data_IF_578652895266
#
_entry.id   IF_578652895266
#
_cell.length_a   1.000
_cell.length_b   1.000
_cell.length_c   1.000
_cell.angle_alpha   90.00
_cell.angle_beta   90.00
_cell.angle_gamma   90.00
#
_symmetry.space_group_name_H-M   'P 1'
#
loop_
_entity.id
_entity.type
_entity.pdbx_description
1 polymer ?
#
# COMPACT_ATOMS: atom_id res chain seq x y z
N UNK A 1 -13.09 7.86 5.22
CA UNK A 1 -12.11 8.40 5.70
C UNK A 1 -13.12 8.93 7.19
N UNK A 2 -12.65 8.37 8.57
CA UNK A 2 -12.90 8.51 9.90
C UNK A 2 -12.17 10.12 10.63
N UNK A 3 -13.27 10.76 10.21
CA UNK A 3 -12.48 12.29 11.20
C UNK A 3 -12.32 11.82 12.92
N UNK A 4 -12.73 10.79 13.51
CA UNK A 4 -13.24 10.23 14.86
C UNK A 4 -11.62 9.77 15.56
N UNK A 5 -11.20 8.99 14.72
CA UNK A 5 -9.64 8.47 15.07
C UNK A 5 -8.61 9.24 15.79
N UNK A 6 -8.87 10.71 15.19
CA UNK A 6 -7.34 11.18 15.58
C UNK A 6 -7.52 11.90 17.75
N UNK A 7 -8.46 11.61 18.05
CA UNK A 7 -8.66 12.60 19.45
C UNK A 7 -8.82 11.26 20.24
N UNK A 8 -9.36 9.91 20.04
CA UNK A 8 -8.99 8.88 20.61
C UNK A 8 -7.31 8.16 20.59
N UNK A 9 -6.91 8.59 19.12
CA UNK A 9 -5.01 7.64 19.16
C UNK A 9 -4.37 8.56 20.07
N UNK A 10 -4.49 9.93 20.52
CA UNK A 10 -3.63 11.47 21.08
C UNK A 10 -4.19 10.19 22.67
N UNK A 11 -5.63 10.00 23.05
CA UNK A 11 -5.95 9.47 24.50
C UNK A 11 -5.10 8.22 24.72
N UNK A 12 -4.86 7.40 24.02
CA UNK A 12 -4.31 6.16 23.86
C UNK A 12 -2.66 5.84 23.44
N UNK A 13 -2.15 7.06 23.23
CA UNK A 13 -0.78 6.98 22.41
C UNK A 13 -0.52 6.20 21.22
N UNK A 14 -1.58 5.78 20.57
CA UNK A 14 -1.42 4.77 19.28
C UNK A 14 -1.25 5.83 17.99
N UNK A 15 -0.29 5.17 17.46
CA UNK A 15 0.15 5.65 16.05
C UNK A 15 -0.85 5.17 14.83
N UNK A 16 -0.90 6.09 13.71
CA UNK A 16 -1.79 5.92 12.16
C UNK A 16 -0.89 5.88 11.44
N UNK A 17 -1.69 4.89 10.59
CA UNK A 17 -1.11 5.39 9.34
C UNK A 17 -2.80 5.74 8.45
N UNK A 18 -2.40 6.30 7.61
CA UNK A 18 -3.13 6.92 6.65
C UNK A 18 -2.70 6.39 5.16
N UNK A 19 -4.02 5.35 5.14
CA UNK A 19 -4.32 4.85 3.67
C UNK A 19 -4.59 5.11 2.32
N UNK A 20 -4.48 5.55 1.47
CA UNK A 20 -5.47 5.57 0.22
C UNK A 20 -5.90 4.37 -0.50
N UNK A 21 -6.99 4.06 0.41
CA UNK A 21 -7.79 2.37 -0.48
C UNK A 21 -8.33 2.43 -1.60
N UNK A 22 -8.52 3.58 -1.91
CA UNK A 22 -9.12 3.73 -3.38
C UNK A 22 -8.93 4.40 -3.93
N UNK A 23 -8.70 5.32 -5.30
CA UNK A 23 -8.86 5.85 -6.27
C UNK A 23 -9.73 6.10 -7.81
N UNK A 24 -9.63 7.16 -7.92
CA UNK A 24 -10.39 7.52 -9.48
C UNK A 24 -10.05 6.72 -10.54
N UNK A 25 -11.32 6.16 -10.88
CA UNK A 25 -11.29 5.20 -12.07
C UNK A 25 -10.69 3.69 -11.40
N UNK A 26 -10.47 3.48 -10.06
CA UNK A 26 -10.28 2.76 -9.49
C UNK A 26 -8.96 1.02 -9.68
N UNK A 27 -8.34 1.30 -9.09
CA UNK A 27 -6.47 1.07 -8.93
C UNK A 27 -6.87 -0.68 -9.30
N UNK A 28 -7.46 -1.38 -8.61
CA UNK A 28 -7.98 -2.79 -9.02
C UNK A 28 -8.79 -3.60 -9.35
N UNK A 29 -9.83 -3.07 -9.84
CA UNK A 29 -11.18 -3.16 -10.34
C UNK A 29 -11.75 -4.28 -9.46
N UNK A 30 -11.84 -4.11 -8.05
CA UNK A 30 -12.46 -4.25 -6.90
C UNK A 30 -13.64 -3.29 -6.03
N UNK A 31 -14.35 -4.03 -4.95
CA UNK A 31 -15.28 -3.67 -4.56
C UNK A 31 -14.62 -2.25 -2.94
N UNK A 32 -13.32 -2.86 -3.05
CA UNK A 32 -12.85 -2.14 -2.12
C UNK A 32 -12.27 -0.89 -2.83
N UNK A 33 -11.99 -0.63 -3.97
CA UNK A 33 -11.50 0.11 -4.72
C UNK A 33 -12.65 0.95 -5.03
N UNK A 34 -13.78 0.86 -4.78
CA UNK A 34 -15.10 1.96 -4.88
C UNK A 34 -15.37 1.10 -7.03
N UNK A 35 -14.76 0.05 -7.32
CA UNK A 35 -16.01 -0.74 -8.80
C UNK A 35 -16.31 -1.10 -7.98
N UNK A 36 -17.87 -0.76 -9.18
CA UNK A 36 -19.15 -1.51 -9.13
C UNK A 36 -19.09 -2.46 -10.34
N UNK A 37 -18.82 -2.60 -10.93
CA UNK A 37 -18.53 -3.04 -12.73
C UNK A 37 -17.15 -3.68 -13.14
N UNK A 38 -16.05 -3.80 -12.34
CA UNK A 38 -14.85 -3.97 -12.15
C UNK A 38 -13.85 -3.85 -12.68
N UNK A 39 -14.11 -2.28 -13.09
CA UNK A 39 -13.37 -1.52 -14.33
C UNK A 39 -11.70 -1.13 -13.00
N UNK A 40 -11.34 -0.69 -13.93
CA UNK A 40 -9.61 0.20 -13.69
C UNK A 40 -9.11 0.50 -14.44
N UNK A 41 -9.61 1.96 -14.45
CA UNK A 41 -9.13 3.03 -15.25
C UNK A 41 -8.06 4.06 -14.32
N UNK A 42 -7.73 3.93 -13.17
CA UNK A 42 -6.81 4.54 -12.51
C UNK A 42 -5.48 5.31 -13.08
N UNK A 43 -4.90 4.19 -14.10
CA UNK A 43 -3.61 4.44 -14.75
C UNK A 43 -4.05 4.98 -16.25
N UNK A 44 -5.29 4.85 -16.99
CA UNK A 44 -5.74 5.63 -18.16
C UNK A 44 -5.42 6.62 -18.33
N UNK A 45 -5.60 8.06 -17.18
CA UNK A 45 -5.61 9.39 -17.44
C UNK A 45 -4.66 10.04 -16.47
N UNK A 46 -3.57 11.13 -17.04
CA UNK A 46 -2.45 11.34 -15.90
C UNK A 46 -3.64 12.34 -14.83
N UNK A 47 -4.89 12.68 -15.08
CA UNK A 47 -6.05 13.00 -14.42
C UNK A 47 -6.38 12.44 -12.75
N UNK A 48 -6.08 11.04 -12.95
CA UNK A 48 -6.54 10.51 -12.14
C UNK A 48 -5.64 10.27 -11.15
N UNK A 49 -4.35 10.13 -11.52
CA UNK A 49 -3.18 9.98 -10.87
C UNK A 49 -2.94 11.05 -10.37
N UNK A 50 -3.04 12.38 -10.59
CA UNK A 50 -2.72 13.53 -9.85
C UNK A 50 -3.90 13.68 -9.32
N UNK A 51 -5.30 13.82 -9.33
CA UNK A 51 -6.32 13.43 -8.12
C UNK A 51 -5.76 12.62 -7.20
N UNK A 52 -5.06 11.40 -7.43
CA UNK A 52 -4.84 10.76 -6.10
C UNK A 52 -3.35 10.76 -5.17
N UNK A 53 -2.80 11.84 -6.23
CA UNK A 53 -1.63 12.59 -5.19
C UNK A 53 -2.17 13.94 -4.49
N UNK A 54 -2.84 14.57 -5.28
CA UNK A 54 -3.57 15.86 -4.17
C UNK A 54 -4.71 15.01 -3.81
N UNK A 55 -4.92 13.76 -2.99
CA UNK A 55 -5.60 13.25 -1.73
C UNK A 55 -4.89 13.17 -0.83
N UNK A 56 -3.55 12.46 -1.07
CA UNK A 56 -2.48 12.36 -0.44
C UNK A 56 -1.71 13.93 -0.02
N UNK A 57 -1.59 14.90 -0.71
CA UNK A 57 -1.02 15.98 -0.18
C UNK A 57 -2.10 16.91 0.55
N UNK A 58 -3.02 16.78 0.30
CA UNK A 58 -4.19 16.89 1.06
C UNK A 58 -4.24 16.24 3.04
N UNK A 59 -4.61 14.86 2.96
CA UNK A 59 -4.05 13.99 3.74
C UNK A 59 -2.85 14.30 4.67
N UNK A 60 -1.61 14.68 4.24
CA UNK A 60 -0.77 15.10 4.90
C UNK A 60 -0.44 16.22 5.18
N UNK A 61 -0.81 17.28 4.50
CA UNK A 61 -0.92 18.69 4.85
C UNK A 61 -1.82 18.66 6.52
N UNK A 62 -3.23 18.45 6.04
CA UNK A 62 -4.07 17.96 7.42
C UNK A 62 -3.51 17.64 8.38
N UNK A 63 -2.84 16.51 8.31
CA UNK A 63 -2.62 15.71 9.73
C UNK A 63 -0.74 15.75 9.91
N UNK A 64 -0.05 16.24 9.56
CA UNK A 64 1.29 16.16 9.68
C UNK A 64 1.87 17.23 11.11
N UNK A 65 1.11 17.71 11.76
CA UNK A 65 1.07 18.29 12.96
C UNK A 65 0.54 17.45 13.96
N UNK A 66 -0.10 15.81 13.65
CA UNK A 66 -0.62 14.85 14.53
C UNK A 66 0.72 13.97 15.25
N UNK A 67 1.06 14.43 16.30
CA UNK A 67 1.68 13.18 17.04
C UNK A 67 1.65 11.71 17.27
N UNK A 68 0.24 11.60 16.43
CA UNK A 68 -0.34 10.23 15.85
C UNK A 68 -0.24 9.80 14.70
N UNK A 69 0.37 10.59 13.73
CA UNK A 69 0.53 10.43 12.23
C UNK A 69 1.96 9.63 12.25
N UNK A 70 2.40 8.24 11.86
CA UNK A 70 3.49 7.64 11.64
C UNK A 70 3.92 7.21 10.26
N UNK A 71 2.77 7.10 9.64
CA UNK A 71 2.90 6.47 8.48
C UNK A 71 1.72 6.80 7.25
N UNK A 72 1.83 6.95 6.15
CA UNK A 72 1.52 7.67 4.64
C UNK A 72 1.56 6.24 3.65
N UNK A 73 0.56 5.52 3.54
CA UNK A 73 0.32 4.60 2.78
C UNK A 73 -0.52 5.29 1.48
N UNK A 74 0.36 5.38 0.25
CA UNK A 74 0.66 5.98 -0.85
C UNK A 74 -1.49 5.43 -1.79
N UNK A 75 -0.84 3.84 -1.68
CA UNK A 75 -2.10 3.59 -2.51
C UNK A 75 -2.24 2.01 -2.37
N UNK A 76 -3.38 1.09 -1.68
CA UNK A 76 -3.29 -0.12 -1.62
C UNK A 76 -3.60 -0.97 -2.69
N UNK A 77 -3.16 -1.59 -2.88
CA UNK A 77 -2.97 -3.27 -3.76
C UNK A 77 -3.42 -2.60 -5.37
N UNK A 78 -2.58 -2.47 -5.86
CA UNK A 78 -2.90 -1.81 -7.05
C UNK A 78 -2.48 -2.95 -8.39
N UNK A 79 -3.45 -3.10 -8.87
CA UNK A 79 -3.58 -4.84 -10.11
C UNK A 79 -2.71 -4.72 -11.36
N UNK A 80 -1.78 -5.83 -11.46
CA UNK A 80 -0.88 -5.59 -12.72
C UNK A 80 -2.33 -6.73 -13.91
N UNK A 81 -2.10 -7.28 -15.13
CA UNK A 81 -1.13 -5.72 -15.36
C UNK A 81 -1.95 -4.10 -15.68
N UNK A 82 -3.06 -4.14 -15.67
CA UNK A 82 -3.52 -2.96 -15.91
C UNK A 82 -3.11 -1.35 -15.01
N UNK A 83 -2.87 -1.85 -13.97
CA UNK A 83 -1.91 -0.70 -13.33
C UNK A 83 -0.63 -0.69 -13.38
N UNK A 84 -0.10 -0.37 -14.27
CA UNK A 84 1.57 -0.62 -15.26
C UNK A 84 2.53 -0.07 -14.18
N UNK A 85 3.70 -0.90 -14.18
CA UNK A 85 4.60 -0.78 -13.15
C UNK A 85 5.33 0.68 -13.44
N UNK A 86 5.34 1.26 -14.38
CA UNK A 86 5.57 3.11 -14.90
C UNK A 86 4.63 3.92 -14.25
N UNK A 87 3.33 3.73 -13.95
CA UNK A 87 2.36 4.52 -13.71
C UNK A 87 2.47 4.66 -12.33
N UNK A 88 2.45 2.93 -11.63
CA UNK A 88 2.52 2.97 -10.16
C UNK A 88 4.08 3.51 -9.84
N UNK A 89 4.73 3.38 -10.67
CA UNK A 89 6.36 4.11 -9.76
C UNK A 89 6.42 6.07 -10.52
N UNK A 90 5.82 6.50 -11.63
CA UNK A 90 5.53 7.75 -11.24
C UNK A 90 4.85 8.35 -10.14
N UNK A 91 3.36 7.16 -9.85
CA UNK A 91 2.36 8.02 -8.75
C UNK A 91 3.73 7.97 -7.84
N UNK A 92 4.01 6.88 -7.23
CA UNK A 92 4.83 6.36 -5.50
C UNK A 92 6.01 8.40 -5.71
N UNK A 93 6.87 8.20 -6.57
CA UNK A 93 7.35 9.26 -6.41
C UNK A 93 6.87 10.44 -6.43
N UNK A 94 5.56 10.83 -6.79
CA UNK A 94 4.91 12.15 -6.82
C UNK A 94 4.21 12.25 -5.22
N UNK A 95 3.54 10.87 -4.62
CA UNK A 95 3.04 10.70 -3.48
C UNK A 95 4.20 10.78 -2.42
N UNK A 96 5.19 10.59 -2.71
CA UNK A 96 6.75 10.82 -1.99
C UNK A 96 6.67 11.91 -1.87
N UNK A 97 6.77 13.01 -2.75
CA UNK A 97 7.36 14.27 -2.66
C UNK A 97 5.73 15.07 -2.26
N UNK A 98 4.70 14.41 -2.22
CA UNK A 98 3.34 15.21 -1.86
C UNK A 98 3.42 14.93 0.07
N UNK A 99 4.27 13.95 0.17
CA UNK A 99 4.13 13.90 1.78
C UNK A 99 5.07 14.18 2.26
N UNK A 100 6.13 14.90 1.78
CA UNK A 100 7.81 15.15 2.15
C UNK A 100 7.93 16.81 2.78
N UNK A 101 6.91 17.69 1.22
CA UNK A 101 6.30 18.97 1.67
C UNK A 101 5.94 18.91 2.77
N UNK A 102 4.90 17.90 3.18
CA UNK A 102 4.18 18.28 4.97
C UNK A 102 5.10 17.41 6.09
N UNK A 103 5.96 16.58 6.10
CA UNK A 103 6.29 15.68 6.86
C UNK A 103 7.65 15.11 6.23
N UNK A 104 8.72 15.54 7.22
CA UNK A 104 10.03 14.74 7.25
C UNK A 104 10.13 13.40 8.10
N UNK A 105 9.26 13.00 8.53
CA UNK A 105 9.06 12.35 9.71
C UNK A 105 8.32 10.91 9.71
N UNK A 106 7.14 11.13 8.73
CA UNK A 106 5.99 10.30 8.33
C UNK A 106 7.13 8.97 7.33
N UNK A 107 6.27 7.54 7.80
CA UNK A 107 7.10 6.60 6.50
C UNK A 107 6.20 6.77 5.54
N UNK A 108 6.37 6.77 4.36
CA UNK A 108 5.95 6.44 2.68
C UNK A 108 5.71 5.21 2.73
N UNK A 109 4.45 4.21 2.76
CA UNK A 109 4.44 3.15 2.39
C UNK A 109 3.64 2.77 1.22
N UNK A 110 4.21 2.24 0.62
CA UNK A 110 4.33 1.60 -0.91
C UNK A 110 3.74 0.07 -0.95
N UNK A 111 2.66 -0.26 -1.07
CA UNK A 111 1.75 -1.85 -0.86
C UNK A 111 2.25 -2.15 -2.53
N UNK A 112 2.54 -3.65 -2.57
CA UNK A 112 3.03 -4.07 -3.93
C UNK A 112 1.70 -3.78 -4.67
N UNK A 113 2.65 -4.57 -5.85
CA UNK A 113 1.14 -4.86 -6.92
C UNK A 113 0.47 -6.23 -6.44
N UNK A 114 -0.97 -6.15 -6.94
CA UNK A 114 -1.33 -8.03 -7.02
C UNK A 114 -0.99 -8.01 -8.62
N UNK A 115 -1.07 -9.82 -8.46
CA UNK A 115 -0.55 -10.12 -9.66
C UNK A 115 0.62 -9.98 -10.32
N UNK A 116 1.22 -9.38 -9.94
CA UNK A 116 2.54 -9.14 -10.25
C UNK A 116 3.52 -10.25 -10.57
N UNK A 117 4.70 -10.10 -11.20
CA UNK A 117 5.47 -10.91 -11.53
C UNK A 117 6.41 -11.22 -10.47
N UNK A 118 7.06 -10.81 -9.38
CA UNK A 118 7.36 -11.07 -8.21
C UNK A 118 7.20 -10.02 -6.90
N UNK A 119 7.38 -10.64 -5.84
CA UNK A 119 7.11 -9.83 -4.74
C UNK A 119 8.26 -8.42 -4.36
N UNK A 120 9.01 -8.69 -5.49
CA UNK A 120 10.38 -7.84 -4.55
C UNK A 120 10.59 -6.29 -6.51
N UNK A 121 9.26 -6.12 -7.41
CA UNK A 121 9.17 -5.28 -8.13
C UNK A 121 9.56 -4.08 -8.08
N UNK A 122 9.26 -3.27 -6.82
CA UNK A 122 9.55 -2.40 -6.11
C UNK A 122 10.89 -2.52 -5.45
N UNK A 123 12.07 -3.25 -5.05
CA UNK A 123 12.88 -2.93 -4.57
C UNK A 123 13.96 -2.32 -4.96
N UNK A 124 14.14 -2.28 -6.52
CA UNK A 124 15.23 -1.39 -7.29
C UNK A 124 14.29 -0.11 -7.33
N UNK A 125 13.37 0.59 -6.96
CA UNK A 125 12.70 1.79 -7.14
C UNK A 125 12.46 2.04 -5.91
N UNK A 126 12.44 1.57 -4.59
CA UNK A 126 11.88 1.88 -3.55
C UNK A 126 13.64 2.70 -2.69
N UNK A 127 14.79 2.21 -3.54
CA UNK A 127 15.77 2.61 -2.50
C UNK A 127 16.00 3.97 -2.24
N UNK A 128 15.43 4.92 -3.18
CA UNK A 128 15.42 6.49 -3.44
C UNK A 128 15.00 7.01 -2.61
N UNK A 129 13.80 6.36 -1.71
CA UNK A 129 13.23 7.08 -0.82
C UNK A 129 13.77 6.96 0.85
N UNK A 130 13.66 8.49 1.33
CA UNK A 130 13.59 8.57 2.97
C UNK A 130 12.14 7.65 3.51
N UNK A 131 13.18 6.97 4.57
CA UNK A 131 11.89 6.38 5.41
C UNK A 131 10.49 5.95 4.78
N UNK A 132 11.14 5.23 3.65
CA UNK A 132 9.90 4.22 2.81
C UNK A 132 9.99 2.79 3.34
N UNK A 133 9.31 2.41 3.72
CA UNK A 133 8.31 1.03 3.57
C UNK A 133 7.54 0.33 2.54
N UNK A 134 7.94 -1.05 1.85
CA UNK A 134 6.80 -1.56 1.20
C UNK A 134 6.26 -1.99 1.78
N UNK A 135 5.04 -2.53 1.73
CA UNK A 135 3.49 -3.46 2.21
C UNK A 135 3.31 -4.44 1.23
N UNK A 136 3.13 -5.67 1.45
CA UNK A 136 2.71 -6.90 1.32
C UNK A 136 1.42 -7.83 1.65
N UNK A 137 0.79 -8.06 1.01
CA UNK A 137 -0.58 -8.57 1.40
C UNK A 137 -0.33 -10.48 1.13
N UNK A 138 -0.44 -11.07 2.11
CA UNK A 138 -0.37 -12.28 2.56
C UNK A 138 -2.21 -12.83 2.82
N UNK A 139 -2.28 -13.78 1.62
CA UNK A 139 -3.86 -14.22 1.94
C UNK A 139 -3.79 -15.68 1.73
N UNK A 140 -4.06 -16.45 2.61
CA UNK A 140 -4.38 -18.07 2.46
C UNK A 140 -6.57 -18.22 2.15
N UNK A 141 -6.56 -17.19 1.25
CA UNK A 141 -8.19 -17.43 0.81
C UNK A 141 -8.26 -17.26 -0.55
N UNK A 142 -7.87 -16.50 -1.50
CA UNK A 142 -7.79 -15.75 -3.11
C UNK A 142 -7.45 -16.39 -3.76
N UNK A 143 -7.06 -17.74 -3.36
CA UNK A 143 -6.31 -19.00 -4.05
C UNK A 143 -6.62 -20.60 -4.25
N UNK A 144 -7.22 -21.03 -5.21
CA UNK A 144 -8.00 -22.31 -5.47
C UNK A 144 -6.67 -23.07 -5.01
N UNK A 145 -5.25 -22.93 -4.68
CA UNK A 145 -4.57 -23.66 -4.03
C UNK A 145 -5.42 -24.21 -2.11
N UNK A 146 -6.02 -23.27 -2.00
CA UNK A 146 -6.58 -23.37 -0.56
C UNK A 146 -7.75 -24.07 -0.92
N UNK A 147 -8.54 -24.07 -1.67
CA UNK A 147 -9.87 -25.08 -1.69
C UNK A 147 -9.64 -26.54 -1.12
N UNK A 148 -10.34 -26.72 -0.32
CA UNK A 148 -10.80 -28.17 0.45
C UNK A 148 -10.10 -27.81 1.20
N UNK A 149 -8.74 -27.37 1.58
CA UNK A 149 -8.12 -27.54 2.48
C UNK A 149 -7.96 -27.84 3.88
N UNK A 150 -7.69 -28.57 4.65
CA UNK A 150 -7.61 -28.78 6.06
C UNK A 150 -7.41 -27.52 7.21
N UNK A 151 -7.75 -27.52 8.21
CA UNK A 151 -7.41 -26.16 9.38
C UNK A 151 -5.65 -26.74 9.52
N UNK A 152 -5.08 -27.90 9.49
CA UNK A 152 -3.77 -28.16 10.06
C UNK A 152 -3.03 -28.22 8.51
N UNK A 153 -3.44 -28.10 7.51
CA UNK A 153 -2.51 -27.71 6.08
C UNK A 153 -2.60 -26.27 6.31
N UNK A 154 -3.32 -25.69 6.48
CA UNK A 154 -3.18 -24.23 6.02
C UNK A 154 -2.51 -23.72 7.13
N UNK A 155 -2.25 -24.04 8.47
CA UNK A 155 -1.23 -24.11 9.56
C UNK A 155 -0.23 -24.41 8.96
N UNK A 156 0.31 -25.08 8.40
CA UNK A 156 1.39 -25.80 7.73
C UNK A 156 1.99 -25.00 6.92
N UNK A 157 1.21 -24.28 6.17
CA UNK A 157 1.78 -24.02 4.94
C UNK A 157 2.13 -22.62 5.55
N UNK A 158 1.67 -21.73 6.45
CA UNK A 158 1.98 -20.49 6.86
C UNK A 158 3.45 -20.52 7.75
N UNK A 159 3.52 -21.42 8.30
CA UNK A 159 4.78 -22.18 8.83
C UNK A 159 6.01 -22.59 8.13
N UNK A 160 5.44 -22.82 7.04
CA UNK A 160 6.93 -23.58 6.21
C UNK A 160 6.78 -22.31 4.79
N UNK A 161 5.36 -22.12 3.80
CA UNK A 161 5.29 -21.31 2.38
C UNK A 161 5.16 -19.49 2.76
N UNK A 162 4.74 -19.02 3.89
CA UNK A 162 4.66 -17.83 4.35
C UNK A 162 5.57 -17.53 5.33
N UNK A 163 6.29 -18.15 5.62
CA UNK A 163 7.47 -18.17 6.67
C UNK A 163 8.46 -17.47 5.72
N UNK A 164 9.20 -18.84 4.56
CA UNK A 164 10.05 -18.63 3.64
C UNK A 164 9.61 -17.28 2.43
N UNK A 165 8.07 -16.99 2.23
CA UNK A 165 7.96 -15.73 1.34
C UNK A 165 8.51 -14.20 2.34
N UNK A 166 8.21 -14.34 3.69
CA UNK A 166 8.40 -13.26 4.49
C UNK A 166 9.61 -13.01 4.66
N UNK A 167 10.66 -13.94 4.84
CA UNK A 167 12.06 -13.88 4.58
C UNK A 167 12.31 -13.85 3.17
N UNK A 168 11.90 -14.24 2.74
CA UNK A 168 12.70 -13.24 1.26
C UNK A 168 12.21 -12.08 1.03
N UNK A 169 11.61 -11.42 1.95
CA UNK A 169 11.13 -10.26 1.25
C UNK A 169 11.90 -8.95 2.43
N UNK A 170 11.45 -9.68 3.47
CA UNK A 170 13.13 -9.06 4.78
C UNK A 170 14.15 -9.10 4.85
N UNK A 171 15.02 -10.11 4.12
CA UNK A 171 16.09 -10.15 4.22
C UNK A 171 17.36 -8.88 4.64
N UNK A 172 18.26 -8.73 5.22
CA UNK A 172 19.04 -7.94 5.73
C UNK A 172 19.38 -6.93 3.98
N UNK A 173 19.41 -5.65 4.07
CA UNK A 173 19.84 -4.68 2.86
C UNK A 173 18.93 -4.55 1.96
N UNK A 174 18.07 -4.83 2.25
CA UNK A 174 15.84 -4.46 1.73
C UNK A 174 15.44 -3.57 2.23
N UNK A 175 14.82 -2.93 1.14
CA UNK A 175 13.68 -1.82 2.06
C UNK A 175 12.76 -2.31 2.89
N UNK A 176 12.42 -1.92 3.97
CA UNK A 176 11.62 -2.47 5.14
C UNK A 176 10.21 -2.61 4.66
N UNK A 177 9.35 -3.63 5.52
CA UNK A 177 8.59 -4.42 4.78
C UNK A 177 7.29 -3.97 6.33
N UNK A 178 6.17 -4.19 5.68
CA UNK A 178 5.08 -3.80 6.80
C UNK A 178 3.62 -4.71 6.34
#
# INVERSE_FOLDING_TARGET
MQVTANGETIKYESKVAIDQHAAPGSQNGRELSSSTDGSQEWDQTDANIEQAVDVIDFLTARYAKSPSLYAVELMNERRAPEASLDSVTKYYKAGDGAVRKHSSAAYVVMSNRLSSGGPRELFPRGGGFSRSVIDVHYCNLFSDVFNGTRVQQNIDFIHTNRSAQLNYVTTAGLPKIC
#
